data_IF_269188467186
#
_entry.id   IF_269188467186
#
_cell.length_a   1.000
_cell.length_b   1.000
_cell.length_c   1.000
_cell.angle_alpha   90.00
_cell.angle_beta   90.00
_cell.angle_gamma   90.00
#
_symmetry.space_group_name_H-M   'P 1'
#
loop_
_entity.id
_entity.type
_entity.pdbx_description
1 polymer ?
#
# COMPACT_ATOMS: atom_id res chain seq x y z
N UNK A 1 2.97 -8.59 5.49
CA UNK A 1 2.78 -6.94 5.08
C UNK A 1 4.38 -6.09 4.53
N UNK A 2 4.53 -5.35 3.53
CA UNK A 2 5.73 -4.77 3.22
C UNK A 2 5.70 -3.70 3.40
N UNK A 3 6.78 -3.05 3.40
CA UNK A 3 6.80 -1.19 3.23
C UNK A 3 6.14 -0.71 2.07
N UNK A 4 5.38 0.44 1.65
CA UNK A 4 5.50 0.64 0.90
C UNK A 4 6.37 1.30 -0.14
N UNK A 5 6.61 1.83 0.77
CA UNK A 5 8.50 2.11 0.04
C UNK A 5 8.99 1.36 -0.89
N UNK A 6 9.03 0.11 -1.00
CA UNK A 6 9.01 -1.20 -1.59
C UNK A 6 8.77 -0.97 -3.32
N UNK A 7 7.26 -0.31 -3.05
CA UNK A 7 6.59 -0.22 -4.42
C UNK A 7 6.11 0.93 -5.29
N UNK A 8 6.50 2.16 -4.39
CA UNK A 8 6.57 3.34 -4.39
C UNK A 8 6.72 4.04 -4.57
N UNK A 9 7.26 5.61 -4.68
CA UNK A 9 7.92 6.69 -3.88
C UNK A 9 6.73 7.60 -3.12
N UNK A 10 7.26 7.71 -1.91
CA UNK A 10 6.49 8.36 -1.24
C UNK A 10 5.95 9.90 -1.19
N UNK A 11 5.10 10.58 -0.62
CA UNK A 11 5.30 11.74 -0.34
C UNK A 11 4.43 12.56 -1.70
N UNK A 12 3.81 11.69 -2.67
CA UNK A 12 3.02 11.94 -3.80
C UNK A 12 1.65 11.01 -3.74
N UNK A 13 0.63 11.77 -3.97
CA UNK A 13 -0.93 10.83 -4.43
C UNK A 13 -0.89 10.08 -5.43
N UNK A 14 -1.19 8.70 -4.79
CA UNK A 14 -0.87 7.44 -5.69
C UNK A 14 -2.05 7.11 -5.22
N UNK A 15 -3.03 5.98 -6.30
CA UNK A 15 -3.99 5.30 -6.12
C UNK A 15 -3.85 3.62 -5.92
N UNK A 16 -4.64 3.02 -5.49
CA UNK A 16 -4.63 1.43 -5.28
C UNK A 16 -4.21 1.15 -6.71
N UNK A 17 -4.75 1.17 -7.39
CA UNK A 17 -4.58 0.65 -8.71
C UNK A 17 -2.74 0.47 -9.22
N UNK A 18 -2.13 1.84 -9.11
CA UNK A 18 -0.48 2.06 -8.52
C UNK A 18 0.02 0.47 -8.12
N UNK A 19 -0.62 0.78 -6.96
CA UNK A 19 0.18 -0.23 -6.01
C UNK A 19 0.04 -1.10 -6.35
N UNK A 20 -1.46 -1.90 -6.42
CA UNK A 20 -1.53 -3.29 -7.17
C UNK A 20 -0.80 -3.71 -8.28
N UNK A 21 -1.10 -2.91 -9.35
CA UNK A 21 0.23 -3.19 -10.50
C UNK A 21 1.62 -3.34 -9.92
N UNK A 22 2.27 -2.29 -9.44
CA UNK A 22 3.52 -2.41 -8.21
C UNK A 22 3.86 -3.74 -8.48
N UNK A 23 2.91 -4.53 -7.11
CA UNK A 23 3.13 -5.41 -6.30
C UNK A 23 3.00 -6.68 -7.47
N UNK A 24 2.18 -6.51 -8.69
CA UNK A 24 2.33 -7.95 -9.52
C UNK A 24 3.17 -8.06 -9.95
N UNK A 25 4.34 -7.15 -10.05
CA UNK A 25 5.90 -7.06 -10.90
C UNK A 25 6.44 -8.26 -9.87
N UNK A 26 6.44 -7.85 -8.83
CA UNK A 26 6.90 -8.96 -7.51
C UNK A 26 6.44 -10.26 -8.10
N UNK A 27 5.22 -10.41 -8.57
CA UNK A 27 4.27 -11.91 -8.00
C UNK A 27 3.41 -11.87 -7.05
N UNK A 28 3.35 -10.38 -6.38
CA UNK A 28 2.52 -10.79 -5.48
C UNK A 28 0.71 -9.50 -5.77
N UNK A 29 -0.17 -9.95 -4.80
CA UNK A 29 -1.63 -9.60 -4.85
C UNK A 29 -1.65 -8.38 -3.86
N UNK A 30 -1.80 -7.13 -4.01
CA UNK A 30 -2.71 -5.92 -2.75
C UNK A 30 -3.67 -6.52 -2.63
N UNK A 31 -3.80 -6.28 -1.79
CA UNK A 31 -5.19 -6.67 -1.34
C UNK A 31 -5.51 -5.47 -0.05
N UNK A 32 -4.90 -4.60 0.63
CA UNK A 32 -5.20 -3.17 1.13
C UNK A 32 -3.82 -3.30 1.86
N UNK A 33 -3.79 -1.87 2.80
CA UNK A 33 -2.50 -1.19 3.11
C UNK A 33 -3.02 -0.36 4.64
N UNK A 34 -2.16 -0.47 5.29
CA UNK A 34 -1.73 -0.10 7.08
C UNK A 34 -0.77 0.97 6.89
N UNK A 35 -1.81 2.31 7.25
CA UNK A 35 -1.41 3.67 7.44
C UNK A 35 -1.08 4.02 8.81
N UNK A 36 0.00 4.88 8.82
CA UNK A 36 0.75 5.13 10.33
C UNK A 36 0.05 6.07 10.40
N UNK A 37 -1.13 6.42 11.91
CA UNK A 37 -1.89 7.61 12.30
C UNK A 37 -0.54 8.79 12.86
N UNK A 38 -0.76 7.88 14.02
CA UNK A 38 0.67 8.75 14.94
C UNK A 38 0.09 7.47 16.52
N UNK A 39 1.19 8.14 17.27
CA UNK A 39 1.52 7.32 18.25
C UNK A 39 1.00 5.73 18.67
N UNK A 40 1.79 5.19 17.59
CA UNK A 40 1.70 3.98 17.54
C UNK A 40 0.35 3.08 16.86
N UNK A 41 -0.50 4.21 16.35
CA UNK A 41 -1.67 3.77 16.06
C UNK A 41 -1.91 3.83 14.24
N UNK A 42 -2.44 2.65 14.07
CA UNK A 42 -2.23 2.59 12.54
C UNK A 42 -4.00 2.28 12.12
N UNK A 43 -4.40 2.55 11.15
CA UNK A 43 -5.05 2.60 10.25
C UNK A 43 -5.03 1.22 8.71
N UNK A 44 -6.09 0.55 9.27
CA UNK A 44 -5.76 -0.99 8.16
C UNK A 44 -7.29 -0.76 7.39
N UNK A 45 -6.95 -0.46 6.18
CA UNK A 45 -8.00 -0.59 4.64
C UNK A 45 -7.82 -1.62 3.79
N UNK A 46 -9.02 -2.61 3.59
CA UNK A 46 -8.96 -3.65 2.99
C UNK A 46 -9.67 -3.49 1.49
N UNK A 47 -9.36 -4.17 0.69
CA UNK A 47 -10.04 -3.52 -0.75
C UNK A 47 -10.34 -2.03 -0.84
N UNK A 48 -9.64 -1.54 -1.11
CA UNK A 48 -9.82 0.05 -0.67
C UNK A 48 -10.55 0.70 -2.39
N UNK A 49 -11.36 1.41 -2.63
CA UNK A 49 -11.44 2.01 -4.01
C UNK A 49 -10.13 1.83 -4.96
N UNK A 50 -10.17 1.68 -6.07
CA UNK A 50 -8.53 1.40 -7.12
C UNK A 50 -8.54 3.37 -6.85
N UNK A 51 -9.19 3.56 -7.50
CA UNK A 51 -9.15 5.06 -8.16
C UNK A 51 -8.72 6.37 -7.01
N UNK A 52 -9.02 5.91 -5.58
CA UNK A 52 -8.94 6.87 -4.44
C UNK A 52 -7.25 6.96 -4.28
N UNK A 53 -6.95 8.30 -4.43
CA UNK A 53 -5.69 8.82 -4.01
C UNK A 53 -5.10 8.81 -2.87
N UNK A 54 -4.03 8.36 -2.72
CA UNK A 54 -3.66 8.86 -0.89
C UNK A 54 -2.37 8.76 -1.25
N UNK A 55 -1.50 9.70 0.03
CA UNK A 55 -0.43 10.16 0.22
C UNK A 55 -0.10 9.20 1.53
N UNK A 56 1.40 8.25 1.13
CA UNK A 56 1.97 7.50 1.64
C UNK A 56 3.34 7.63 1.95
N UNK A 57 3.59 7.62 3.30
CA UNK A 57 5.01 7.80 4.02
C UNK A 57 5.93 7.04 4.13
N UNK A 58 7.12 7.02 4.24
CA UNK A 58 8.00 5.72 5.17
C UNK A 58 7.52 4.61 5.88
N UNK A 59 6.41 5.11 6.60
CA UNK A 59 6.26 4.42 7.95
C UNK A 59 4.39 3.46 7.33
N UNK A 60 4.26 3.31 5.79
CA UNK A 60 3.26 2.85 5.55
C UNK A 60 3.53 1.51 5.23
N UNK A 61 2.30 0.61 5.42
CA UNK A 61 2.91 -0.97 4.28
C UNK A 61 1.85 -1.33 3.97
N UNK A 62 1.83 -1.86 2.48
CA UNK A 62 1.32 -2.56 1.71
C UNK A 62 0.95 -4.58 2.28
N UNK A 63 -0.46 -4.32 2.28
CA UNK A 63 -0.97 -5.91 2.81
C UNK A 63 -1.05 -6.19 1.11
N UNK A 64 -0.03 -7.92 1.54
CA UNK A 64 -0.09 -8.40 -0.12
C UNK A 64 -0.04 -9.92 0.18
N UNK A 65 -0.55 -10.73 -1.01
CA UNK A 65 -0.51 -11.85 -0.49
C UNK A 65 0.60 -12.63 -1.44
N UNK A 66 1.75 -13.25 -1.74
CA UNK A 66 2.48 -13.86 -2.11
C UNK A 66 1.89 -15.11 -3.02
N UNK A 67 2.04 -15.05 -4.24
CA UNK A 67 1.75 -16.31 -5.54
C UNK A 67 2.17 -17.38 -5.36
N UNK A 68 3.31 -17.56 -4.50
CA UNK A 68 4.41 -18.72 -4.43
C UNK A 68 3.84 -19.21 -3.12
#
# INVERSE_FOLDING_TARGET
MKPVTRYITTGTPVDFYTLRASAARYGEIAIGYKKFIANDEFSIEVNPPIKQAEVFSDKDDLIVISKR
#
